data_IF_026356237167
#
_entry.id   IF_026356237167
#
_cell.length_a   1.000
_cell.length_b   1.000
_cell.length_c   1.000
_cell.angle_alpha   90.00
_cell.angle_beta   90.00
_cell.angle_gamma   90.00
#
_symmetry.space_group_name_H-M   'P 1'
#
loop_
_entity.id
_entity.type
_entity.pdbx_description
1 polymer ?
#
# COMPACT_ATOMS: atom_id res chain seq x y z
N UNK A 1 12.43 15.05 23.51
CA UNK A 1 11.04 14.91 23.38
C UNK A 1 11.38 13.33 22.06
N UNK A 2 11.10 12.51 22.16
CA UNK A 2 10.86 11.23 21.11
C UNK A 2 9.69 11.63 20.19
N UNK A 3 9.68 11.98 19.11
CA UNK A 3 8.35 12.07 18.06
C UNK A 3 7.46 10.97 18.49
N UNK A 4 6.19 11.29 18.68
CA UNK A 4 5.11 10.36 18.80
C UNK A 4 4.45 10.67 17.47
N UNK A 5 3.78 9.50 17.02
CA UNK A 5 2.76 9.55 16.06
C UNK A 5 1.76 10.82 16.04
N UNK A 6 0.99 10.82 14.73
CA UNK A 6 -0.01 11.84 14.79
C UNK A 6 -1.42 11.12 14.86
N UNK A 7 -2.74 10.99 15.69
CA UNK A 7 -3.22 10.63 15.35
C UNK A 7 -4.80 11.33 15.25
N UNK A 8 -5.47 11.28 14.10
CA UNK A 8 -6.69 11.96 13.56
C UNK A 8 -7.95 11.54 14.22
N UNK A 9 -8.79 12.03 13.53
CA UNK A 9 -10.34 11.45 13.44
C UNK A 9 -10.38 11.26 11.96
N UNK A 10 -11.42 10.08 11.29
CA UNK A 10 -12.25 9.86 10.37
C UNK A 10 -12.44 11.26 9.47
N UNK A 11 -12.99 12.14 10.53
CA UNK A 11 -13.65 13.20 9.69
C UNK A 11 -12.47 14.27 9.00
N UNK A 12 -11.25 14.40 9.43
CA UNK A 12 -10.39 15.46 8.98
C UNK A 12 -10.07 15.05 7.58
N UNK A 13 -9.41 16.53 7.47
CA UNK A 13 -9.36 16.70 5.23
C UNK A 13 -8.10 16.07 4.68
N UNK A 14 -8.18 15.62 3.58
CA UNK A 14 -7.20 14.80 3.14
C UNK A 14 -5.58 15.80 2.94
N UNK A 15 -6.39 16.91 3.46
CA UNK A 15 -4.86 18.10 2.60
C UNK A 15 -4.16 17.83 4.36
N UNK A 16 -4.61 17.92 5.52
CA UNK A 16 -4.15 17.50 7.07
C UNK A 16 -3.49 16.77 6.99
N UNK A 17 -3.74 15.57 6.26
CA UNK A 17 -3.61 14.35 6.54
C UNK A 17 -1.96 14.14 5.65
N UNK A 18 -1.76 15.04 4.31
CA UNK A 18 -0.86 14.83 3.58
C UNK A 18 0.06 15.99 4.14
N UNK A 19 -0.05 17.15 5.39
CA UNK A 19 0.60 17.68 5.87
C UNK A 19 1.58 17.31 6.87
N UNK A 20 0.72 16.06 7.77
CA UNK A 20 1.33 15.71 8.79
C UNK A 20 2.40 14.30 7.97
N UNK A 21 1.46 13.74 6.73
CA UNK A 21 2.63 13.20 6.36
C UNK A 21 3.97 13.11 5.67
N UNK A 22 3.82 15.12 4.95
CA UNK A 22 5.28 15.28 5.04
C UNK A 22 5.89 15.78 5.78
N UNK A 23 5.58 16.35 7.16
CA UNK A 23 6.42 16.23 8.32
C UNK A 23 6.80 15.06 8.95
N UNK A 24 6.63 14.46 9.01
CA UNK A 24 6.45 12.76 10.14
C UNK A 24 6.53 11.61 9.43
N UNK A 25 5.92 11.51 7.85
CA UNK A 25 6.42 10.49 7.11
C UNK A 25 5.48 9.25 7.45
N UNK A 26 4.31 9.56 8.69
CA UNK A 26 3.10 8.71 8.44
C UNK A 26 2.27 9.30 9.62
N UNK A 27 0.88 8.87 9.56
CA UNK A 27 -0.24 9.39 10.29
C UNK A 27 -1.08 8.25 10.76
N UNK A 28 -1.66 8.10 11.90
CA UNK A 28 -2.97 7.71 11.71
C UNK A 28 -4.26 7.88 11.92
N UNK A 29 -5.01 7.61 11.05
CA UNK A 29 -6.78 8.16 11.11
C UNK A 29 -7.53 6.98 11.75
N UNK A 30 -8.50 7.83 13.04
CA UNK A 30 -9.46 6.47 13.37
C UNK A 30 -10.54 5.87 12.49
N UNK A 31 -10.97 5.05 13.05
CA UNK A 31 -11.90 4.73 12.29
C UNK A 31 -12.34 4.52 11.04
N UNK A 32 -11.06 4.64 10.11
CA UNK A 32 -10.96 4.84 8.48
C UNK A 32 -12.14 3.80 7.84
N UNK A 33 -11.88 2.39 7.99
CA UNK A 33 -13.02 1.25 7.97
C UNK A 33 -14.07 0.89 8.90
N UNK A 34 -15.38 1.08 8.58
CA UNK A 34 -16.34 0.38 9.61
C UNK A 34 -16.55 -1.14 9.36
N UNK A 35 -17.01 -1.52 10.77
CA UNK A 35 -17.28 -2.87 10.72
C UNK A 35 -18.06 -3.42 9.89
N UNK A 36 -19.07 -3.08 9.11
CA UNK A 36 -19.32 -3.82 7.98
C UNK A 36 -18.06 -4.14 6.99
N UNK A 37 -17.65 -3.10 6.57
CA UNK A 37 -16.96 -3.63 5.29
C UNK A 37 -16.16 -4.59 5.90
N UNK A 38 -15.31 -4.37 7.30
CA UNK A 38 -14.44 -5.39 7.59
C UNK A 38 -14.88 -6.60 8.33
N UNK A 39 -16.37 -6.99 8.30
CA UNK A 39 -17.69 -8.10 8.34
C UNK A 39 -17.38 -8.68 6.88
N UNK A 40 -17.72 -8.18 6.17
CA UNK A 40 -17.69 -8.39 4.47
C UNK A 40 -15.97 -9.52 3.92
N UNK A 41 -15.03 -8.27 4.30
CA UNK A 41 -13.92 -8.57 4.33
C UNK A 41 -13.34 -10.02 5.00
N UNK A 42 -13.51 -9.96 6.15
CA UNK A 42 -13.38 -11.68 7.15
C UNK A 42 -13.65 -12.86 6.38
N UNK A 43 -15.15 -13.20 6.36
CA UNK A 43 -16.11 -13.61 5.78
C UNK A 43 -15.41 -14.46 4.67
N UNK A 44 -15.63 -13.66 3.74
CA UNK A 44 -14.48 -13.83 2.56
C UNK A 44 -13.63 -14.42 3.15
N UNK A 45 -12.16 -13.67 3.60
CA UNK A 45 -10.58 -14.22 3.40
C UNK A 45 -10.33 -14.82 4.42
N UNK A 46 -11.20 -14.94 5.55
CA UNK A 46 -10.77 -15.59 6.63
C UNK A 46 -10.48 -17.61 6.28
N UNK A 47 -11.47 -18.17 4.86
CA UNK A 47 -10.70 -19.43 4.71
C UNK A 47 -9.68 -19.21 3.85
N UNK A 48 -9.02 -18.51 3.44
CA UNK A 48 -7.79 -18.39 2.53
C UNK A 48 -6.75 -17.92 3.93
N UNK A 49 -7.00 -17.04 4.94
CA UNK A 49 -5.97 -17.18 5.80
C UNK A 49 -5.70 -18.22 7.08
N UNK A 50 -6.65 -19.01 6.78
CA UNK A 50 -7.05 -20.06 7.61
C UNK A 50 -5.53 -21.45 7.42
N UNK A 51 -5.65 -21.70 5.58
CA UNK A 51 -4.98 -21.97 4.97
C UNK A 51 -3.50 -21.59 4.96
N UNK A 52 -3.22 -20.59 4.99
CA UNK A 52 -1.77 -19.60 4.44
C UNK A 52 -1.15 -20.25 5.63
N UNK A 53 0.07 -21.02 5.14
CA UNK A 53 1.57 -21.69 6.29
C UNK A 53 1.98 -20.54 6.70
N UNK A 54 2.40 -20.67 8.03
CA UNK A 54 3.47 -19.53 8.61
C UNK A 54 4.51 -19.44 7.57
N UNK A 55 5.27 -18.39 7.95
CA UNK A 55 6.54 -17.50 6.92
C UNK A 55 7.92 -18.60 7.27
N UNK A 56 8.68 -19.32 6.83
CA UNK A 56 10.05 -20.03 7.11
C UNK A 56 10.78 -19.03 8.04
N UNK A 57 11.37 -18.54 7.64
CA UNK A 57 12.69 -17.72 8.56
C UNK A 57 13.10 -16.11 8.03
N UNK A 58 13.40 -14.99 8.63
CA UNK A 58 14.11 -14.00 8.41
C UNK A 58 12.65 -12.80 8.29
N UNK A 59 12.78 -12.55 7.54
CA UNK A 59 11.83 -11.29 6.89
C UNK A 59 10.45 -11.68 7.41
N UNK A 60 10.15 -12.95 6.71
CA UNK A 60 8.69 -13.75 6.84
C UNK A 60 8.40 -14.11 8.32
N UNK A 61 9.06 -14.53 8.83
CA UNK A 61 9.10 -14.83 10.21
C UNK A 61 8.23 -16.03 10.17
N UNK A 62 8.59 -17.02 11.33
CA UNK A 62 8.45 -18.85 11.38
C UNK A 62 6.97 -18.51 12.56
N UNK A 63 6.56 -17.72 12.86
CA UNK A 63 4.63 -17.40 13.69
C UNK A 63 4.27 -16.13 12.93
N UNK A 64 4.20 -15.74 11.57
CA UNK A 64 3.43 -14.93 10.78
C UNK A 64 2.95 -15.32 9.88
N UNK A 65 1.85 -15.09 9.31
CA UNK A 65 0.91 -15.58 8.53
C UNK A 65 0.69 -14.63 7.36
N UNK A 66 0.95 -14.24 6.11
CA UNK A 66 0.94 -13.65 5.06
C UNK A 66 -0.26 -13.83 4.30
N UNK A 67 -1.27 -13.84 4.25
CA UNK A 67 -2.27 -14.02 3.10
C UNK A 67 -2.28 -12.63 2.05
N UNK A 68 -1.61 -13.07 0.63
CA UNK A 68 -1.69 -11.96 -0.26
C UNK A 68 -2.88 -11.88 -1.20
N UNK A 69 -2.89 -11.20 -2.32
CA UNK A 69 -3.98 -11.40 -3.16
C UNK A 69 -5.18 -10.77 -2.96
N UNK A 70 -4.94 -10.00 -2.04
CA UNK A 70 -6.54 -10.19 -1.79
C UNK A 70 -7.71 -9.32 -2.48
N UNK A 71 -7.25 -8.52 -3.27
CA UNK A 71 -8.15 -8.12 -4.44
C UNK A 71 -8.55 -9.38 -5.53
N UNK A 72 -8.16 -10.83 -5.66
CA UNK A 72 -8.41 -11.72 -6.11
C UNK A 72 -9.49 -12.05 -4.96
N UNK A 73 -9.55 -12.39 -3.68
CA UNK A 73 -10.18 -13.15 -2.68
C UNK A 73 -11.49 -12.59 -2.65
N UNK A 74 -11.39 -11.05 -2.65
CA UNK A 74 -12.55 -10.51 -1.81
C UNK A 74 -12.99 -9.41 -2.83
N UNK A 75 -14.01 -9.12 -2.83
CA UNK A 75 -14.39 -7.28 -3.20
C UNK A 75 -15.04 -6.64 -2.22
N UNK A 76 -14.80 -6.86 -1.52
CA UNK A 76 -14.57 -5.78 -0.09
C UNK A 76 -13.30 -5.33 -0.18
N UNK A 77 -12.02 -5.69 -0.69
CA UNK A 77 -10.96 -5.09 -0.65
C UNK A 77 -11.06 -4.11 -1.56
N UNK A 78 -11.83 -3.60 -2.34
CA UNK A 78 -12.12 -2.22 -3.31
C UNK A 78 -11.90 -0.98 -2.17
N UNK A 79 -13.22 -1.13 -1.28
CA UNK A 79 -12.93 0.29 0.20
C UNK A 79 -11.71 0.03 0.85
N UNK A 80 -10.90 -0.99 0.98
CA UNK A 80 -9.84 -0.36 1.25
C UNK A 80 -8.78 0.60 0.52
N UNK A 81 -8.53 0.06 -1.01
CA UNK A 81 -7.69 0.66 -2.08
C UNK A 81 -8.34 2.03 -2.31
N UNK A 82 -10.02 2.42 -1.94
CA UNK A 82 -10.67 3.78 -2.46
C UNK A 82 -10.77 4.66 -1.31
N UNK A 83 -10.31 3.87 -0.18
CA UNK A 83 -10.43 4.95 1.59
C UNK A 83 -10.20 6.18 1.07
N UNK A 84 -10.84 7.45 1.18
CA UNK A 84 -10.66 8.87 0.98
C UNK A 84 -9.37 9.48 0.91
N UNK A 85 -8.73 8.86 2.88
CA UNK A 85 -7.66 9.66 3.16
C UNK A 85 -6.17 8.60 2.50
N UNK A 86 -6.15 7.73 2.39
CA UNK A 86 -5.41 6.53 1.76
C UNK A 86 -5.63 6.64 0.22
N UNK A 87 -5.97 6.77 -0.43
CA UNK A 87 -6.06 7.24 -2.14
C UNK A 87 -6.01 8.53 -2.24
N UNK A 88 -6.17 9.33 -1.16
CA UNK A 88 -6.25 11.00 -1.38
C UNK A 88 -4.70 11.25 -1.43
N UNK A 89 -4.07 10.93 0.03
CA UNK A 89 -2.41 11.06 -0.09
C UNK A 89 -1.65 9.95 -1.15
N UNK A 90 -2.05 8.94 -1.40
CA UNK A 90 -1.43 8.35 -2.62
C UNK A 90 -1.12 9.12 -3.92
N UNK A 91 -2.41 9.91 -4.32
CA UNK A 91 -2.63 10.39 -5.17
C UNK A 91 -1.81 12.03 -5.14
N UNK A 92 -1.54 12.64 -4.02
CA UNK A 92 -0.98 13.56 -3.84
C UNK A 92 0.81 13.37 -3.78
N UNK A 93 0.84 12.23 -3.24
CA UNK A 93 2.30 12.10 -3.18
C UNK A 93 2.70 10.98 -4.38
N UNK A 94 2.35 10.58 -5.18
CA UNK A 94 2.80 9.95 -6.37
C UNK A 94 2.11 10.20 -7.59
N UNK A 95 1.20 10.78 -8.01
CA UNK A 95 1.31 11.89 -9.22
C UNK A 95 1.41 12.59 -9.14
N UNK A 96 2.65 12.51 -9.85
CA UNK A 96 3.37 14.07 -10.07
C UNK A 96 3.07 14.74 -11.79
N UNK A 97 2.87 16.21 -12.07
CA UNK A 97 2.99 16.12 -13.44
C UNK A 97 4.90 16.29 -13.42
N UNK A 98 4.91 15.73 -14.97
CA UNK A 98 6.33 15.73 -15.71
C UNK A 98 6.15 16.38 -17.57
N UNK A 99 7.28 16.87 -17.39
CA UNK A 99 7.43 17.79 -18.47
C UNK A 99 8.82 17.06 -19.35
N UNK A 100 8.59 16.76 -20.86
CA UNK A 100 10.13 16.62 -21.67
C UNK A 100 10.13 17.20 -22.93
N UNK A 101 10.93 16.95 -23.55
CA UNK A 101 11.47 17.62 -24.94
C UNK A 101 10.58 16.36 -26.08
N UNK A 102 9.92 16.69 -26.81
CA UNK A 102 9.89 15.72 -27.86
C UNK A 102 10.32 16.39 -29.11
N UNK A 103 11.27 16.84 -29.88
CA UNK A 103 11.58 17.22 -31.04
C UNK A 103 11.57 19.02 -30.08
N UNK A 104 11.00 20.27 -30.70
CA UNK A 104 10.87 21.16 -30.37
C UNK A 104 9.21 21.75 -29.98
N UNK A 105 8.56 20.35 -29.22
CA UNK A 105 7.72 20.28 -28.78
C UNK A 105 7.88 20.13 -26.90
N UNK A 106 7.23 20.68 -26.44
CA UNK A 106 7.27 20.43 -24.56
C UNK A 106 5.72 19.90 -24.26
N UNK A 107 5.82 18.13 -23.88
CA UNK A 107 4.80 17.63 -23.59
C UNK A 107 5.13 17.78 -22.18
N UNK A 108 3.81 17.60 -21.46
CA UNK A 108 2.92 17.81 -20.17
C UNK A 108 2.09 16.95 -19.70
N UNK A 109 2.53 15.84 -18.67
CA UNK A 109 2.00 14.80 -18.21
C UNK A 109 1.93 14.71 -16.65
N UNK A 110 1.21 14.00 -16.69
CA UNK A 110 0.89 13.45 -15.23
C UNK A 110 1.09 12.14 -15.26
N UNK A 111 1.87 11.61 -14.26
CA UNK A 111 1.85 10.08 -14.10
C UNK A 111 0.45 9.38 -13.04
N UNK A 112 0.28 8.33 -13.55
CA UNK A 112 -0.91 7.92 -12.25
C UNK A 112 -0.03 7.03 -11.31
N UNK A 113 -1.07 6.65 -10.28
CA UNK A 113 -0.69 5.85 -8.96
C UNK A 113 -1.37 4.50 -9.14
N UNK A 114 -0.81 3.32 -9.04
CA UNK A 114 -1.55 2.24 -9.34
C UNK A 114 -0.90 1.00 -7.98
N UNK A 115 -2.09 0.12 -7.33
CA UNK A 115 -1.76 -0.75 -6.59
C UNK A 115 -0.42 -2.11 -6.61
N UNK A 116 0.57 -1.91 -5.17
CA UNK A 116 1.71 -1.99 -5.60
C UNK A 116 1.64 -3.92 -4.95
N UNK A 117 1.12 -3.70 -4.21
CA UNK A 117 1.08 -5.05 -3.05
C UNK A 117 -0.07 -5.35 -1.80
N UNK A 118 -0.66 -6.21 -1.75
CA UNK A 118 -2.18 -6.48 -0.92
C UNK A 118 -1.45 -7.90 0.02
N UNK A 119 -2.12 -7.27 1.85
CA UNK A 119 -1.89 -8.69 2.34
C UNK A 119 -2.02 -8.92 3.86
N UNK A 120 -2.96 -9.23 3.91
CA UNK A 120 -3.40 -9.70 5.34
C UNK A 120 -2.36 -10.10 6.04
N UNK A 121 -1.56 -9.74 7.24
CA UNK A 121 -0.21 -10.30 7.99
C UNK A 121 -0.86 -10.49 9.52
N UNK A 122 -0.92 -11.86 9.64
CA UNK A 122 -0.99 -12.25 10.90
C UNK A 122 -0.03 -12.70 11.86
N UNK A 123 0.19 -12.02 13.14
CA UNK A 123 1.52 -11.90 13.56
C UNK A 123 1.20 -12.91 15.10
N UNK A 124 1.56 -14.28 15.14
CA UNK A 124 1.39 -15.14 16.16
C UNK A 124 2.03 -14.88 16.86
N UNK A 125 1.57 -15.60 18.77
CA UNK A 125 2.29 -14.69 20.04
C UNK A 125 3.77 -15.77 19.77
N UNK A 126 4.54 -14.80 20.23
CA UNK A 126 6.18 -15.15 20.45
C UNK A 126 6.84 -15.01 19.28
N UNK A 127 5.89 -14.60 18.22
CA UNK A 127 6.57 -13.91 16.99
C UNK A 127 7.84 -12.77 17.19
N UNK A 128 8.76 -12.64 16.60
CA UNK A 128 10.29 -11.37 16.97
C UNK A 128 9.31 -10.35 16.24
N UNK A 129 10.01 -9.10 17.11
CA UNK A 129 9.89 -7.86 15.72
C UNK A 129 10.37 -8.36 14.45
N UNK A 130 10.42 -7.26 13.52
CA UNK A 130 10.88 -7.30 12.70
C UNK A 130 12.64 -6.51 12.20
N UNK A 131 13.33 -6.63 11.23
CA UNK A 131 14.30 -5.56 11.41
C UNK A 131 14.12 -3.91 10.91
N UNK A 132 14.19 -3.14 11.09
CA UNK A 132 14.23 -2.25 11.08
C UNK A 132 13.88 -1.59 9.49
N UNK A 133 12.89 -1.42 8.71
CA UNK A 133 13.44 -1.18 7.08
C UNK A 133 12.47 -0.35 5.98
N UNK A 134 12.63 -0.09 4.76
CA UNK A 134 11.78 0.92 4.07
C UNK A 134 11.23 0.17 3.50
N UNK A 135 10.28 0.30 2.83
CA UNK A 135 8.95 -1.10 1.74
C UNK A 135 9.55 -0.54 0.43
N UNK A 136 9.90 0.90 0.56
CA UNK A 136 10.21 1.26 -1.21
C UNK A 136 12.02 0.70 -1.27
N UNK A 137 12.45 0.03 -0.66
CA UNK A 137 13.79 -0.68 -1.03
C UNK A 137 13.78 -1.14 -2.38
N UNK A 138 12.19 -1.78 -2.42
CA UNK A 138 11.60 -2.62 -3.84
C UNK A 138 12.09 -1.76 -5.06
N UNK A 139 12.19 -0.74 -5.27
CA UNK A 139 12.05 0.44 -6.25
C UNK A 139 14.20 0.84 -6.81
N UNK A 140 14.50 0.55 -5.25
CA UNK A 140 16.02 0.55 -6.02
C UNK A 140 16.56 2.14 -6.23
N UNK A 141 15.40 3.03 -5.14
CA UNK A 141 15.86 4.11 -5.17
C UNK A 141 16.85 5.27 -4.22
N UNK A 142 17.55 5.71 -4.38
CA UNK A 142 17.89 6.98 -3.23
C UNK A 142 16.66 7.51 -2.55
N UNK A 143 17.67 8.10 -1.08
CA UNK A 143 16.89 8.85 -0.14
C UNK A 143 18.00 9.76 0.10
N UNK A 144 17.19 11.16 0.73
CA UNK A 144 15.90 11.41 0.55
C UNK A 144 15.75 11.49 -1.19
N UNK A 145 14.00 11.49 -1.60
CA UNK A 145 14.03 12.21 -2.52
C UNK A 145 12.69 11.31 -3.00
N UNK A 146 11.56 11.70 -4.24
CA UNK A 146 10.24 11.81 -4.24
C UNK A 146 9.55 10.18 -3.48
N UNK A 147 8.60 10.28 -3.27
CA UNK A 147 7.86 9.17 -2.71
C UNK A 147 7.97 8.03 -3.84
N UNK A 148 8.33 6.73 -3.87
CA UNK A 148 7.81 5.61 -5.08
C UNK A 148 6.39 4.86 -4.44
N UNK A 149 6.21 5.05 -3.26
CA UNK A 149 5.28 4.29 -2.88
C UNK A 149 4.41 4.54 -1.32
N UNK A 150 3.24 4.55 -1.22
CA UNK A 150 2.49 5.30 -0.06
C UNK A 150 1.82 4.13 0.06
N UNK A 151 1.80 3.53 1.45
CA UNK A 151 1.23 2.58 2.14
C UNK A 151 0.05 2.90 3.41
N UNK A 152 -0.92 1.72 3.14
CA UNK A 152 -1.33 1.81 4.69
C UNK A 152 -1.80 0.25 5.49
N UNK A 153 -1.37 0.18 6.62
CA UNK A 153 -2.21 -0.66 7.60
C UNK A 153 -3.24 -0.57 8.43
N UNK A 154 -3.83 -0.93 8.13
CA UNK A 154 -5.54 -0.83 8.57
C UNK A 154 -5.63 -1.83 9.70
N UNK A 155 -5.55 -1.91 10.92
CA UNK A 155 -5.74 -3.02 11.97
C UNK A 155 -7.16 -3.79 11.99
N UNK A 156 -7.02 -4.55 11.47
CA UNK A 156 -7.94 -5.96 11.61
C UNK A 156 -8.32 -6.48 13.02
N UNK A 157 -7.73 -6.17 13.59
CA UNK A 157 -7.36 -6.07 15.31
C UNK A 157 -6.75 -4.83 16.06
N UNK A 158 -7.11 -4.94 17.42
CA UNK A 158 -6.71 -3.92 18.05
C UNK A 158 -5.46 -3.63 17.84
N UNK A 159 -3.98 -2.50 17.60
CA UNK A 159 -2.72 -2.66 18.03
C UNK A 159 -2.60 -2.39 19.13
N UNK A 160 -1.57 -2.82 20.38
CA UNK A 160 -1.24 -2.74 21.26
C UNK A 160 0.26 -2.81 21.38
N UNK A 161 0.98 -1.92 22.37
CA UNK A 161 2.34 -2.48 22.17
C UNK A 161 2.81 -3.86 22.75
N UNK A 162 1.94 -4.51 23.07
CA UNK A 162 2.33 -5.68 24.18
C UNK A 162 1.89 -6.76 22.66
N UNK A 163 0.60 -6.65 21.81
CA UNK A 163 0.45 -7.57 20.72
C UNK A 163 1.47 -7.28 19.26
N UNK A 164 2.47 -6.07 19.50
CA UNK A 164 3.24 -5.89 18.69
C UNK A 164 2.88 -5.23 17.49
N UNK A 165 2.33 -3.84 18.23
CA UNK A 165 1.73 -2.75 17.17
C UNK A 165 3.29 -2.64 16.27
N UNK A 166 2.81 -2.44 14.87
CA UNK A 166 4.03 -1.32 13.88
C UNK A 166 4.64 -0.55 14.90
N UNK A 167 6.01 -0.48 14.51
CA UNK A 167 6.72 0.37 15.16
C UNK A 167 7.16 1.05 14.36
N UNK A 168 7.26 2.42 14.04
CA UNK A 168 7.43 3.45 13.42
C UNK A 168 9.08 4.40 13.75
N UNK A 169 9.41 5.10 13.19
CA UNK A 169 10.30 6.50 13.30
C UNK A 169 10.18 7.89 12.38
N UNK A 170 9.30 8.49 13.29
CA UNK A 170 8.84 9.30 12.46
C UNK A 170 9.68 10.50 12.19
N UNK A 171 9.59 10.83 10.95
CA UNK A 171 10.57 11.77 10.16
C UNK A 171 11.73 11.11 9.78
N UNK A 172 11.64 9.99 9.73
CA UNK A 172 12.31 8.96 9.22
C UNK A 172 12.80 8.74 7.57
N UNK A 173 11.61 9.19 7.17
CA UNK A 173 11.50 8.93 5.42
C UNK A 173 12.02 10.06 4.81
N UNK A 174 12.73 11.31 5.65
CA UNK A 174 14.06 12.41 5.26
C UNK A 174 14.96 11.99 5.43
N UNK A 175 15.58 10.71 5.80
CA UNK A 175 16.77 10.61 6.04
C UNK A 175 17.92 9.77 5.10
N UNK A 176 18.69 10.08 4.48
CA UNK A 176 19.49 10.15 3.84
C UNK A 176 19.57 8.13 4.04
N UNK A 177 19.87 7.68 2.32
CA UNK A 177 21.06 5.93 3.13
C UNK A 177 21.67 5.89 3.73
N UNK A 178 22.60 6.66 4.51
CA UNK A 178 23.68 5.87 5.33
C UNK A 178 23.31 6.30 6.75
N UNK A 179 22.37 6.77 7.19
CA UNK A 179 21.92 7.21 8.72
C UNK A 179 21.17 5.68 9.07
N UNK A 180 21.90 4.97 9.97
CA UNK A 180 21.70 3.95 10.82
C UNK A 180 20.32 3.93 11.47
N UNK A 181 18.90 3.40 11.43
CA UNK A 181 18.22 3.21 12.61
C UNK A 181 18.00 2.68 13.37
N UNK A 182 17.71 3.22 14.78
CA UNK A 182 17.54 2.18 15.57
C UNK A 182 16.27 1.81 16.63
N UNK A 183 15.98 1.19 17.68
CA UNK A 183 14.78 0.58 17.66
C UNK A 183 14.44 1.52 18.94
N UNK A 184 15.38 2.43 19.74
CA UNK A 184 14.77 3.76 20.36
C UNK A 184 14.61 4.39 20.07
N UNK A 185 14.66 4.77 18.58
CA UNK A 185 13.88 5.89 17.77
C UNK A 185 12.72 5.66 17.59
N UNK A 186 12.28 4.23 17.60
CA UNK A 186 10.98 3.86 17.07
C UNK A 186 9.41 4.24 18.02
N UNK A 187 8.44 4.23 17.61
CA UNK A 187 7.00 4.05 18.18
C UNK A 187 6.05 3.40 17.78
N UNK A 188 5.16 2.64 18.35
CA UNK A 188 4.31 1.95 18.43
C UNK A 188 2.97 2.43 18.25
N UNK A 189 2.54 2.37 16.77
CA UNK A 189 1.54 2.92 16.11
C UNK A 189 0.23 1.84 17.14
N UNK A 190 -0.02 2.01 18.23
CA UNK A 190 -1.21 1.68 19.24
C UNK A 190 -2.60 2.38 18.11
N UNK A 191 -3.63 1.26 17.69
CA UNK A 191 -4.83 2.17 17.23
C UNK A 191 -5.74 0.79 17.19
N UNK A 192 -7.18 1.49 17.50
CA UNK A 192 -8.39 0.44 17.59
C UNK A 192 -8.30 -0.53 16.38
N UNK A 193 -9.10 -1.46 16.12
CA UNK A 193 -9.48 -2.11 15.22
C UNK A 193 -10.37 -1.00 14.07
N UNK A 194 -10.31 -1.02 13.14
CA UNK A 194 -10.72 -0.17 12.06
C UNK A 194 -10.22 1.33 11.68
N UNK A 195 -9.27 1.41 12.73
CA UNK A 195 -7.91 2.54 12.25
C UNK A 195 -6.89 1.86 11.41
N UNK A 196 -6.74 2.89 10.66
CA UNK A 196 -5.12 2.80 10.15
C UNK A 196 -4.29 3.88 10.24
N UNK A 197 -3.03 2.89 9.72
CA UNK A 197 -1.77 4.10 9.93
C UNK A 197 -1.60 3.93 8.18
N UNK A 198 -1.20 5.19 7.44
CA UNK A 198 -0.91 5.91 6.45
C UNK A 198 0.60 6.24 6.80
N UNK A 199 1.36 5.85 5.62
CA UNK A 199 2.86 5.99 5.99
C UNK A 199 3.54 6.42 4.80
N UNK A 200 4.97 7.23 4.59
CA UNK A 200 5.84 7.13 2.98
C UNK A 200 6.60 5.58 2.97
N UNK A 201 6.75 5.36 2.10
CA UNK A 201 6.97 3.74 1.38
C UNK A 201 8.62 3.97 2.10
N UNK A 202 9.68 5.30 2.19
CA UNK A 202 10.71 5.48 2.72
C UNK A 202 10.75 5.84 4.08
N UNK A 203 9.67 5.64 4.81
CA UNK A 203 9.34 5.56 6.15
C UNK A 203 10.22 4.44 6.57
N UNK A 204 11.20 4.03 7.93
CA UNK A 204 11.70 3.53 8.42
C UNK A 204 10.69 2.92 9.80
N UNK A 205 10.50 1.81 9.48
CA UNK A 205 9.28 0.86 10.26
C UNK A 205 9.87 -0.47 10.85
N UNK A 206 8.98 -1.42 11.47
CA UNK A 206 9.15 -2.93 11.41
C UNK A 206 7.95 -3.13 12.41
N UNK A 207 7.37 -4.66 11.74
CA UNK A 207 6.17 -5.34 12.82
C UNK A 207 7.30 -5.48 14.25
N UNK A 208 6.13 -5.30 15.04
CA UNK A 208 6.35 -5.35 16.67
C UNK A 208 6.73 -6.68 16.89
N UNK A 209 7.61 -6.81 18.21
CA UNK A 209 7.33 -8.08 19.22
C UNK A 209 6.11 -8.78 19.68
N UNK A 210 5.13 -9.71 18.75
CA UNK A 210 3.95 -10.01 19.94
C UNK A 210 4.64 -11.22 20.75
N UNK A 211 4.33 -10.49 22.24
CA UNK A 211 4.56 -10.59 23.43
C UNK A 211 3.26 -11.12 23.89
N UNK A 212 2.05 -10.85 23.80
CA UNK A 212 0.87 -11.35 24.07
C UNK A 212 0.32 -12.49 23.73
N UNK A 213 -0.89 -13.07 24.32
CA UNK A 213 -1.42 -14.15 23.66
C UNK A 213 -2.85 -14.25 22.78
N UNK A 214 -2.69 -12.99 22.35
CA UNK A 214 -3.36 -13.33 21.40
C UNK A 214 -3.16 -13.15 19.94
N UNK A 215 -3.45 -13.30 18.32
CA UNK A 215 -2.57 -12.76 16.90
C UNK A 215 -3.24 -11.83 16.99
N UNK A 216 -2.35 -10.89 16.27
CA UNK A 216 -2.45 -9.30 16.03
C UNK A 216 -2.39 -9.72 14.26
N UNK A 217 -3.69 -8.99 13.58
CA UNK A 217 -3.78 -8.95 12.19
C UNK A 217 -3.55 -7.59 11.47
N UNK A 218 -2.38 -6.55 10.88
CA UNK A 218 -2.71 -6.03 9.67
C UNK A 218 -3.35 -6.10 8.61
N UNK A 219 -3.78 -5.33 8.05
CA UNK A 219 -4.41 -5.70 6.75
C UNK A 219 -3.73 -4.47 5.89
N UNK A 220 -2.39 -4.90 5.43
CA UNK A 220 -2.02 -3.60 4.17
C UNK A 220 -2.15 -3.65 2.62
N UNK A 221 -2.18 -2.65 2.48
CA UNK A 221 -2.22 -2.10 0.96
C UNK A 221 -0.95 -1.26 0.92
N UNK A 222 -0.65 -0.96 -0.60
CA UNK A 222 0.48 -0.09 -0.78
C UNK A 222 -0.16 0.46 -2.45
N UNK A 223 0.38 1.24 -2.99
CA UNK A 223 0.16 2.08 -3.98
C UNK A 223 1.60 2.29 -4.09
N UNK A 224 2.25 2.41 -5.46
CA UNK A 224 3.39 3.30 -6.02
C UNK A 224 2.83 3.92 -7.46
N UNK A 225 4.09 4.57 -8.28
CA UNK A 225 3.96 5.11 -9.31
C UNK A 225 3.51 4.21 -10.51
N UNK A 226 2.65 5.14 -11.55
CA UNK A 226 2.34 3.75 -12.32
C UNK A 226 3.07 3.32 -13.37
N UNK A 227 4.63 3.86 -13.34
CA UNK A 227 5.71 3.58 -14.35
C UNK A 227 6.51 2.61 -13.61
N UNK A 228 6.23 2.41 -12.44
CA UNK A 228 7.18 1.30 -11.37
C UNK A 228 6.42 -0.04 -11.04
N UNK A 229 7.31 -1.13 -11.16
CA UNK A 229 6.93 -2.42 -10.98
C UNK A 229 6.42 -2.85 -9.62
N UNK A 230 4.76 -3.16 -10.01
CA UNK A 230 4.25 -3.79 -8.75
C UNK A 230 5.03 -4.85 -8.11
N UNK A 231 4.79 -4.85 -6.60
CA UNK A 231 5.15 -5.73 -5.71
C UNK A 231 5.23 -7.40 -5.91
N UNK A 232 3.55 -6.83 -5.57
CA UNK A 232 3.02 -8.11 -6.18
C UNK A 232 2.10 -8.14 -7.51
N UNK A 233 2.60 -8.87 -8.22
CA UNK A 233 1.90 -8.99 -9.73
C UNK A 233 0.61 -8.88 -9.83
N UNK A 234 -0.09 -7.73 -9.95
CA UNK A 234 -1.81 -8.10 -9.79
C UNK A 234 -2.49 -8.45 -11.03
N UNK A 235 -1.69 -8.27 -12.16
CA UNK A 235 -2.09 -8.67 -13.61
C UNK A 235 -1.96 -10.56 -13.77
N UNK A 236 -1.18 -11.19 -12.96
CA UNK A 236 -1.01 -12.30 -12.93
C UNK A 236 -2.02 -13.16 -11.44
N UNK A 237 -2.30 -12.54 -10.39
CA UNK A 237 -2.97 -12.95 -9.24
C UNK A 237 -4.22 -12.80 -9.13
N UNK A 238 -4.71 -11.86 -9.67
CA UNK A 238 -6.28 -11.04 -10.28
C UNK A 238 -6.84 -11.43 -11.15
N UNK A 239 -7.61 -12.99 -11.06
CA UNK A 239 -8.15 -12.83 -12.71
C UNK A 239 -9.46 -12.14 -13.16
N UNK A 240 -9.32 -12.29 -14.83
CA UNK A 240 -9.96 -11.20 -15.41
C UNK A 240 -11.48 -10.85 -14.82
N UNK A 241 -11.68 -12.00 -14.81
CA UNK A 241 -13.46 -12.11 -14.72
C UNK A 241 -13.32 -11.76 -13.12
N UNK A 242 -12.61 -11.69 -12.46
CA UNK A 242 -12.98 -10.93 -11.46
C UNK A 242 -12.15 -8.78 -11.20
N UNK A 243 -11.44 -8.63 -12.23
CA UNK A 243 -11.52 -7.74 -12.81
C UNK A 243 -12.73 -6.69 -12.83
N UNK A 244 -13.59 -7.25 -14.10
CA UNK A 244 -14.84 -7.08 -14.23
C UNK A 244 -15.96 -6.99 -13.43
N UNK A 245 -15.46 -7.41 -12.67
CA UNK A 245 -16.68 -6.85 -11.27
C UNK A 245 -16.59 -5.72 -10.33
N UNK A 246 -14.86 -5.32 -10.95
CA UNK A 246 -14.75 -4.04 -9.88
C UNK A 246 -15.34 -3.05 -10.63
N UNK A 247 -15.65 -1.85 -10.15
CA UNK A 247 -15.65 -0.13 -10.76
C UNK A 247 -14.42 0.04 -11.33
N UNK A 248 -14.79 0.87 -12.79
CA UNK A 248 -13.74 0.86 -13.44
C UNK A 248 -12.84 2.26 -12.61
N UNK A 249 -12.75 2.82 -11.57
CA UNK A 249 -11.26 3.23 -10.84
C UNK A 249 -10.82 2.43 -10.19
N UNK A 250 -11.29 1.19 -9.53
CA UNK A 250 -10.45 0.10 -9.02
C UNK A 250 -10.05 -0.96 -9.88
N UNK A 251 -10.14 -1.10 -11.59
CA UNK A 251 -9.84 -1.52 -12.50
C UNK A 251 -8.38 -0.88 -12.72
N UNK A 252 -8.52 0.60 -12.95
CA UNK A 252 -7.49 1.53 -13.34
C UNK A 252 -5.91 1.66 -12.34
N UNK A 253 -6.37 1.29 -10.69
CA UNK A 253 -5.65 0.74 -9.65
C UNK A 253 -5.49 0.01 -9.57
N UNK A 254 -5.57 -1.53 -10.36
CA UNK A 254 -5.06 -2.82 -10.57
C UNK A 254 -4.07 -2.82 -11.70
N UNK A 255 -3.66 -1.40 -12.57
CA UNK A 255 -2.91 -1.35 -13.57
C UNK A 255 -3.95 -1.75 -14.86
N UNK A 256 -4.87 -1.73 -14.68
CA UNK A 256 -5.68 -1.54 -16.14
C UNK A 256 -5.89 0.09 -16.58
N UNK A 257 -5.08 0.67 -16.33
CA UNK A 257 -5.14 2.00 -17.03
C UNK A 257 -3.68 2.30 -17.86
N UNK A 258 -3.05 2.59 -18.68
CA UNK A 258 -1.59 3.69 -19.11
C UNK A 258 -1.66 4.46 -18.26
N UNK A 259 -0.28 4.44 -17.93
CA UNK A 259 0.73 5.92 -17.30
C UNK A 259 1.46 6.16 -18.66
N UNK A 260 0.75 7.86 -18.55
CA UNK A 260 1.45 8.35 -19.84
C UNK A 260 3.14 8.97 -19.32
N UNK A 261 3.57 8.82 -20.46
CA UNK A 261 3.77 8.88 -21.92
C UNK A 261 3.40 7.90 -22.52
N UNK A 262 4.32 6.17 -22.02
CA UNK A 262 4.33 4.96 -22.29
C UNK A 262 4.30 4.08 -21.39
N UNK A 263 3.85 3.81 -20.23
CA UNK A 263 4.07 2.69 -19.49
C UNK A 263 2.79 1.70 -19.20
N UNK A 264 2.61 0.76 -19.66
CA UNK A 264 1.69 -0.40 -19.07
C UNK A 264 0.62 -0.90 -20.05
N UNK A 265 1.29 -0.33 -21.60
CA UNK A 265 -0.08 -0.38 -22.60
C UNK A 265 0.09 -2.08 -23.21
N UNK A 266 -0.99 -2.19 -23.65
CA UNK A 266 -1.07 -3.00 -24.48
C UNK A 266 -1.73 -3.28 -26.13
N UNK A 267 -1.07 -3.59 -26.65
CA UNK A 267 -0.71 -3.25 -28.42
C UNK A 267 -0.72 -1.24 -28.62
N UNK A 268 -0.26 -1.11 -27.93
CA UNK A 268 -0.04 0.81 -28.02
C UNK A 268 -1.28 1.05 -27.62
N UNK A 269 -2.17 0.89 -27.47
CA UNK A 269 -3.05 1.32 -26.15
C UNK A 269 -3.83 0.92 -24.87
N UNK A 270 -4.39 1.76 -23.98
CA UNK A 270 -4.78 0.94 -22.61
C UNK A 270 -4.92 0.06 -22.58
N UNK A 271 -4.89 -1.08 -21.54
CA UNK A 271 -4.61 -2.80 -21.04
C UNK A 271 -6.06 -2.78 -20.47
N UNK A 272 -6.99 -1.98 -20.70
CA UNK A 272 -8.68 -1.83 -20.70
C UNK A 272 -9.45 -2.48 -21.73
N UNK A 273 -8.33 -2.26 -23.33
CA UNK A 273 -9.01 -2.87 -23.75
C UNK A 273 -9.14 -4.87 -23.99
N UNK A 274 -8.27 -5.30 -22.70
CA UNK A 274 -8.18 -6.93 -22.80
C UNK A 274 -9.43 -6.97 -21.88
N UNK A 275 -9.86 -5.85 -21.30
CA UNK A 275 -11.03 -6.43 -20.19
C UNK A 275 -12.25 -6.31 -21.18
N UNK A 276 -12.68 -5.77 -22.41
CA UNK A 276 -13.68 -5.96 -23.17
C UNK A 276 -13.55 -6.84 -24.74
N UNK A 277 -12.48 -6.67 -24.77
CA UNK A 277 -11.93 -7.45 -26.63
C UNK A 277 -11.57 -9.35 -26.26
N UNK A 278 -11.99 -9.49 -26.93
CA UNK A 278 -11.70 -11.03 -27.51
C UNK A 278 -10.81 -11.43 -28.14
N UNK A 279 -10.19 -10.36 -28.93
CA UNK A 279 -8.61 -10.59 -29.79
C UNK A 279 -8.29 -9.24 -29.44
N UNK A 280 -7.16 -9.11 -28.86
CA UNK A 280 -6.12 -8.27 -28.48
C UNK A 280 -4.94 -7.65 -29.41
N UNK A 281 -4.55 -8.73 -30.56
CA UNK A 281 -3.53 -9.05 -31.34
C UNK A 281 -3.33 -8.43 -32.07
N UNK A 282 -4.16 -7.70 -32.54
CA UNK A 282 -3.96 -6.41 -33.58
C UNK A 282 -5.00 -5.39 -33.01
N UNK A 283 -4.66 -4.39 -32.09
CA UNK A 283 -5.13 -3.67 -32.07
C UNK A 283 -4.64 -2.16 -32.72
N UNK A 284 -5.18 -1.31 -33.17
CA UNK A 284 -4.26 -0.39 -34.01
C UNK A 284 -3.62 0.69 -32.32
N UNK A 285 -2.61 1.02 -33.03
CA UNK A 285 -1.55 1.88 -32.49
C UNK A 285 -2.28 3.41 -32.17
N UNK A 286 -2.77 3.52 -31.35
CA UNK A 286 -2.85 5.20 -30.45
C UNK A 286 -2.00 5.47 -29.99
N UNK A 287 -2.40 7.19 -30.15
CA UNK A 287 -0.93 7.98 -29.31
C UNK A 287 -1.40 8.55 -28.04
N UNK A 288 -0.84 7.81 -27.09
CA UNK A 288 -0.65 8.05 -25.50
C UNK A 288 0.08 9.03 -24.44
N UNK A 289 0.26 9.97 -25.75
CA UNK A 289 0.38 11.45 -25.55
C UNK A 289 -0.34 12.48 -25.60
#
# INVERSE_FOLDING_TARGET
MAKQLVTLSASTSVEEVVEIMKRDGGVIIEDMISSEVLNNFWEDLSPYLDKTPYGVEGFAGPKTKRCCALMAKTLSSQYFITQPHFLGAARTFLEEDYEFLLADKTIKTTNTTQLSVTQAIQIWPGQKAQVLHRDDHLHHRHHPGPESQIQVLYAGTDFTEDNGATLVIPGSHLWDDKRIPTLEEAVPAVMKKGSGLIYCGSLYHAGGENKSTETRTAIAFSFCRGYLRQEENQYLVVPKETVLKYPKEVQDLLGYKVCEPFCGWVEMSDPSIVLHQSDITTAGAKNLF
#
